data_IF_793681312947
#
_entry.id   IF_793681312947
#
_cell.length_a   1.000
_cell.length_b   1.000
_cell.length_c   1.000
_cell.angle_alpha   90.00
_cell.angle_beta   90.00
_cell.angle_gamma   90.00
#
_symmetry.space_group_name_H-M   'P 1'
#
loop_
_entity.id
_entity.type
_entity.pdbx_description
1 polymer ?
#
# COMPACT_ATOMS: atom_id res chain seq x y z
N UNK A 1 11.39 -5.09 -14.54
CA UNK A 1 12.85 -6.33 -14.59
C UNK A 1 13.84 -5.63 -13.67
N UNK A 2 13.62 -4.80 -12.89
CA UNK A 2 14.97 -4.24 -12.41
C UNK A 2 14.41 -4.11 -10.77
N UNK A 3 13.29 -3.75 -10.35
CA UNK A 3 12.23 -3.61 -9.47
C UNK A 3 11.68 -4.83 -8.16
N UNK A 4 12.14 -5.87 -8.69
CA UNK A 4 11.72 -7.61 -8.31
C UNK A 4 13.09 -7.69 -7.74
N UNK A 5 14.27 -7.78 -8.53
CA UNK A 5 15.42 -7.58 -7.50
C UNK A 5 15.77 -7.30 -6.53
N UNK A 6 15.64 -5.63 -6.72
CA UNK A 6 15.74 -4.37 -5.29
C UNK A 6 14.77 -4.68 -4.08
N UNK A 7 13.65 -5.61 -4.47
CA UNK A 7 13.03 -5.66 -3.34
C UNK A 7 13.46 -6.63 -2.86
N UNK A 8 13.76 -7.34 -3.63
CA UNK A 8 13.98 -8.94 -3.07
C UNK A 8 15.19 -8.69 -2.47
N UNK A 9 15.99 -7.68 -2.66
CA UNK A 9 17.33 -7.70 -1.84
C UNK A 9 17.09 -6.95 -0.25
N UNK A 10 15.96 -5.98 -1.25
CA UNK A 10 15.52 -4.80 0.63
C UNK A 10 15.23 -5.72 1.46
N UNK A 11 14.05 -6.43 0.81
CA UNK A 11 13.65 -7.65 1.85
C UNK A 11 14.53 -9.21 2.44
N UNK A 12 15.57 -9.48 1.79
CA UNK A 12 16.32 -10.49 2.18
C UNK A 12 18.00 -9.40 2.91
N UNK A 13 17.57 -8.24 3.06
CA UNK A 13 18.76 -7.60 3.72
C UNK A 13 17.68 -6.90 5.04
N UNK A 14 16.89 -6.99 5.68
CA UNK A 14 16.32 -6.51 6.74
C UNK A 14 14.75 -7.21 6.79
N UNK A 15 14.88 -8.57 6.94
CA UNK A 15 13.63 -9.38 7.48
C UNK A 15 13.19 -9.13 8.60
N UNK A 16 13.56 -8.02 9.33
CA UNK A 16 12.94 -8.11 10.80
C UNK A 16 11.91 -6.37 10.65
N UNK A 17 11.91 -5.77 9.04
CA UNK A 17 11.39 -4.63 8.57
C UNK A 17 10.38 -4.83 7.71
N UNK A 18 9.82 -6.22 7.46
CA UNK A 18 9.09 -6.16 5.91
C UNK A 18 7.92 -5.56 6.49
N UNK A 19 7.36 -5.46 7.67
CA UNK A 19 6.12 -4.05 7.74
C UNK A 19 6.49 -2.57 7.34
N UNK A 20 7.68 -2.47 7.66
CA UNK A 20 7.95 -1.00 7.11
C UNK A 20 8.18 -0.82 5.88
N UNK A 21 8.38 -1.88 4.73
CA UNK A 21 9.00 -2.20 3.22
C UNK A 21 7.73 -1.93 3.05
N UNK A 22 6.52 -2.64 3.43
CA UNK A 22 5.02 -2.59 2.70
C UNK A 22 4.41 -0.49 3.12
N UNK A 23 4.91 -0.29 4.65
CA UNK A 23 4.14 0.93 4.34
C UNK A 23 4.96 2.02 3.58
N UNK A 24 6.04 2.05 3.39
CA UNK A 24 6.71 2.52 2.63
C UNK A 24 6.27 2.60 1.63
N UNK A 25 6.11 1.66 0.86
CA UNK A 25 5.35 0.89 -0.98
C UNK A 25 4.29 1.92 -0.85
N UNK A 26 3.24 1.91 -0.21
CA UNK A 26 1.79 1.97 0.19
C UNK A 26 2.16 3.70 0.20
N UNK A 27 3.17 4.36 1.27
CA UNK A 27 3.22 5.62 1.26
C UNK A 27 3.72 6.30 0.00
N UNK A 28 5.17 5.74 -0.77
CA UNK A 28 5.52 5.99 -2.30
C UNK A 28 4.50 5.90 -2.98
N UNK A 29 3.55 4.73 -3.18
CA UNK A 29 2.42 5.01 -4.30
C UNK A 29 1.46 6.06 -4.25
N UNK A 30 0.55 6.52 -3.05
CA UNK A 30 0.08 7.65 -2.55
C UNK A 30 0.81 8.99 -2.39
N UNK A 31 2.04 8.86 -2.52
CA UNK A 31 2.99 10.10 -3.00
C UNK A 31 2.54 10.43 -4.38
N UNK A 32 2.69 9.51 -5.13
CA UNK A 32 3.08 9.27 -6.49
C UNK A 32 1.61 9.70 -7.35
N UNK A 33 0.44 9.38 -6.39
CA UNK A 33 -1.06 9.73 -7.17
C UNK A 33 -1.44 10.94 -6.40
N UNK A 34 -0.67 11.17 -5.05
CA UNK A 34 -1.19 12.80 -4.93
C UNK A 34 -0.55 13.70 -5.84
N UNK A 35 0.87 14.04 -6.47
CA UNK A 35 1.56 14.33 -7.22
C UNK A 35 0.72 14.77 -8.35
N UNK A 36 0.12 13.53 -9.08
CA UNK A 36 -0.74 13.79 -10.04
C UNK A 36 -1.76 14.11 -9.85
N UNK A 37 -2.49 14.00 -8.50
CA UNK A 37 -4.17 14.41 -8.68
C UNK A 37 -4.40 15.81 -7.87
N UNK A 38 -3.39 16.12 -7.80
CA UNK A 38 -2.79 17.94 -6.96
C UNK A 38 -2.35 18.34 -7.94
N UNK A 39 -1.86 18.13 -9.16
CA UNK A 39 -1.05 18.77 -10.15
C UNK A 39 -2.24 19.94 -11.01
N UNK A 40 -1.95 21.18 -11.64
CA UNK A 40 -2.99 21.92 -11.70
C UNK A 40 -2.73 21.57 -13.58
N UNK A 41 -3.98 21.24 -13.59
CA UNK A 41 -4.32 21.56 -15.77
C UNK A 41 -3.64 19.81 -16.10
N UNK A 42 -2.76 19.91 -17.27
CA UNK A 42 -2.71 18.44 -18.45
C UNK A 42 -1.11 18.39 -16.96
N UNK A 43 -1.02 17.34 -16.94
CA UNK A 43 -0.17 16.57 -16.14
C UNK A 43 1.07 16.41 -17.16
N UNK A 44 2.73 17.07 -17.17
CA UNK A 44 3.91 16.67 -17.86
C UNK A 44 3.98 15.50 -17.71
N UNK A 45 4.22 14.73 -19.04
CA UNK A 45 4.81 13.21 -19.21
C UNK A 45 5.38 12.66 -18.35
N UNK A 46 6.46 13.73 -17.59
CA UNK A 46 7.25 12.64 -16.38
C UNK A 46 6.47 12.49 -15.44
N UNK A 47 5.48 13.10 -14.87
CA UNK A 47 4.70 12.63 -13.94
C UNK A 47 4.17 12.01 -14.06
N UNK A 48 3.06 11.66 -15.35
CA UNK A 48 2.94 10.54 -15.75
C UNK A 48 3.91 9.19 -15.71
N UNK A 49 5.08 8.86 -16.08
CA UNK A 49 5.78 7.85 -15.96
C UNK A 49 5.99 7.95 -14.55
N UNK A 50 6.26 8.39 -13.64
CA UNK A 50 6.49 8.51 -12.54
C UNK A 50 5.75 7.64 -11.77
N UNK A 51 4.28 7.82 -11.98
CA UNK A 51 2.89 6.74 -11.60
C UNK A 51 2.91 5.24 -12.22
N UNK A 52 3.54 5.72 -13.34
CA UNK A 52 3.47 4.27 -14.32
C UNK A 52 4.25 3.52 -13.18
N UNK A 53 5.11 4.03 -13.24
CA UNK A 53 6.47 3.21 -12.76
C UNK A 53 6.48 2.85 -11.00
N UNK A 54 6.17 3.73 -10.39
CA UNK A 54 5.33 3.50 -9.28
C UNK A 54 4.32 2.32 -8.85
N UNK A 55 3.10 2.55 -10.22
CA UNK A 55 2.22 1.73 -10.23
C UNK A 55 2.93 -0.06 -10.45
N UNK A 56 3.51 -0.59 -12.01
CA UNK A 56 4.75 -1.06 -11.71
C UNK A 56 5.69 -1.60 -10.26
N UNK A 57 5.98 -0.68 -8.75
CA UNK A 57 6.32 -1.90 -8.30
C UNK A 57 5.02 -2.02 -7.02
N UNK A 58 3.75 -1.75 -7.51
CA UNK A 58 3.20 -2.80 -6.59
C UNK A 58 2.90 -4.50 -7.18
N UNK A 59 3.52 -4.72 -8.10
CA UNK A 59 3.70 -5.91 -8.55
C UNK A 59 4.56 -6.95 -7.38
N UNK A 60 5.56 -6.26 -7.22
CA UNK A 60 6.89 -7.36 -6.32
C UNK A 60 5.91 -6.45 -4.95
N UNK A 61 5.39 -5.61 -4.44
CA UNK A 61 4.75 -5.35 -3.56
C UNK A 61 3.48 -6.16 -3.19
N UNK A 62 2.83 -7.06 -3.87
CA UNK A 62 1.72 -7.99 -3.61
C UNK A 62 2.69 -9.21 -3.15
N UNK A 63 3.40 -9.70 -3.64
CA UNK A 63 4.57 -10.70 -3.35
C UNK A 63 5.02 -10.93 -1.90
N UNK A 64 5.25 -9.31 -1.49
CA UNK A 64 5.23 -9.10 0.59
C UNK A 64 4.64 -9.78 1.13
N UNK A 65 3.08 -9.24 0.87
CA UNK A 65 1.87 -9.92 1.27
C UNK A 65 1.65 -11.47 1.80
N UNK A 66 2.11 -12.19 0.56
CA UNK A 66 2.06 -13.28 0.30
C UNK A 66 2.72 -14.46 1.28
N UNK A 67 3.82 -13.40 0.93
CA UNK A 67 5.68 -14.00 2.11
C UNK A 67 5.08 -13.83 3.74
N UNK A 68 3.88 -12.80 4.36
CA UNK A 68 3.47 -12.63 5.24
C UNK A 68 2.62 -13.51 5.50
N UNK A 69 1.56 -13.71 4.51
CA UNK A 69 0.88 -15.00 4.81
C UNK A 69 1.54 -16.62 4.82
N UNK A 70 2.07 -16.40 4.74
CA UNK A 70 3.29 -17.57 4.53
C UNK A 70 3.53 -17.99 5.82
N UNK A 71 4.49 -16.79 6.40
CA UNK A 71 5.62 -16.92 7.21
C UNK A 71 4.48 -17.26 8.96
N UNK A 72 3.02 -16.84 9.04
CA UNK A 72 2.69 -16.98 10.10
C UNK A 72 1.65 -18.41 10.36
N UNK A 73 1.59 -18.90 9.21
CA UNK A 73 0.23 -20.01 8.84
C UNK A 73 1.27 -21.28 8.81
N UNK A 74 0.96 -22.61 8.88
CA UNK A 74 1.44 -24.07 9.23
C UNK A 74 1.55 -24.20 7.61
N UNK A 75 2.35 -24.82 7.03
CA UNK A 75 2.79 -25.79 5.72
C UNK A 75 1.72 -25.86 4.84
N UNK A 76 0.79 -26.90 5.82
CA UNK A 76 -0.60 -27.45 5.29
C UNK A 76 -1.33 -26.83 5.18
N UNK A 77 -1.35 -25.03 5.55
CA UNK A 77 -2.02 -24.05 5.42
C UNK A 77 -1.73 -23.30 4.35
N UNK A 78 -0.59 -23.12 3.38
CA UNK A 78 -0.03 -22.05 2.47
C UNK A 78 -1.08 -21.60 1.65
N UNK A 79 -1.50 -22.56 0.72
CA UNK A 79 -2.26 -22.22 -0.27
C UNK A 79 -3.26 -21.97 0.27
N UNK A 80 -4.56 -21.92 1.55
CA UNK A 80 -5.13 -21.40 1.56
C UNK A 80 -5.21 -20.02 2.25
N UNK A 81 -3.76 -19.81 2.90
CA UNK A 81 -3.50 -18.13 3.95
C UNK A 81 -2.93 -17.71 1.56
N UNK A 82 -2.67 -17.88 0.97
CA UNK A 82 -1.98 -17.28 0.37
C UNK A 82 -3.78 -17.19 -0.86
N UNK A 83 -4.46 -17.94 -0.93
CA UNK A 83 -5.84 -17.43 -1.31
C UNK A 83 -6.99 -16.40 -0.25
N UNK A 84 -6.95 -16.39 0.53
CA UNK A 84 -6.85 -15.34 1.33
C UNK A 84 -6.85 -14.48 1.30
N UNK A 85 -5.23 -14.05 1.05
CA UNK A 85 -4.68 -12.48 0.97
C UNK A 85 -5.18 -11.96 -0.52
N UNK A 86 -4.84 -12.50 -1.82
CA UNK A 86 -5.56 -12.55 -2.83
C UNK A 86 -6.86 -12.12 -3.16
N UNK A 87 -7.53 -12.84 -2.60
CA UNK A 87 -9.27 -12.32 -2.49
C UNK A 87 -9.41 -11.09 -1.80
N UNK A 88 -8.41 -10.71 -0.58
CA UNK A 88 -8.97 -9.33 -0.10
C UNK A 88 -7.98 -8.61 -1.31
N UNK A 89 -7.21 -8.39 -1.84
CA UNK A 89 -6.90 -7.97 -3.07
C UNK A 89 -7.12 -8.00 -3.66
N UNK A 90 -8.30 -8.46 -3.95
CA UNK A 90 -9.15 -8.77 -5.40
C UNK A 90 -10.22 -8.00 -5.25
N UNK A 91 -11.22 -8.03 -3.86
CA UNK A 91 -12.20 -7.30 -3.50
C UNK A 91 -11.84 -6.25 -3.19
N UNK A 92 -10.75 -5.34 -2.37
CA UNK A 92 -10.01 -4.06 -2.15
C UNK A 92 -10.25 -3.31 -3.79
N UNK A 93 -9.59 -4.17 -4.77
CA UNK A 93 -9.54 -3.35 -6.07
C UNK A 93 -10.57 -3.29 -6.86
N UNK A 94 -11.57 -4.15 -7.11
CA UNK A 94 -13.46 -4.32 -7.36
C UNK A 94 -14.22 -3.12 -6.58
N UNK A 95 -14.08 -2.93 -5.16
CA UNK A 95 -14.63 -2.71 -4.27
C UNK A 95 -14.05 -1.09 -5.12
N UNK A 96 -13.14 -0.77 -5.02
CA UNK A 96 -12.24 0.34 -5.49
C UNK A 96 -12.73 0.84 -6.68
N UNK A 97 -12.76 -0.05 -7.79
CA UNK A 97 -13.23 0.41 -9.41
C UNK A 97 -14.68 0.99 -8.86
N UNK A 98 -15.66 0.06 -8.10
CA UNK A 98 -16.65 0.13 -8.27
C UNK A 98 -17.25 1.73 -7.61
N UNK A 99 -16.36 1.96 -6.57
CA UNK A 99 -16.79 3.32 -5.71
C UNK A 99 -16.10 4.90 -6.77
N UNK A 100 -15.32 4.33 -7.99
CA UNK A 100 -14.89 5.37 -8.45
C UNK A 100 -15.96 5.46 -9.57
N UNK A 101 -16.48 4.53 -10.37
CA UNK A 101 -17.74 4.46 -11.24
C UNK A 101 -18.82 5.62 -10.30
N UNK A 102 -19.68 5.13 -9.25
CA UNK A 102 -19.94 5.70 -8.54
C UNK A 102 -19.88 7.27 -8.22
N UNK A 103 -18.42 7.28 -8.04
CA UNK A 103 -18.54 8.69 -7.99
C UNK A 103 -18.40 9.51 -8.97
N UNK A 104 -17.91 9.11 -10.33
CA UNK A 104 -18.16 9.66 -11.64
C UNK A 104 -19.42 9.85 -11.60
N UNK A 105 -20.55 9.05 -11.79
CA UNK A 105 -22.02 9.09 -11.93
C UNK A 105 -22.47 10.22 -10.97
N UNK A 106 -22.43 9.96 -9.79
CA UNK A 106 -22.87 11.36 -8.72
C UNK A 106 -22.07 12.63 -9.09
N UNK A 107 -20.76 12.81 -9.58
CA UNK A 107 -20.48 13.79 -9.88
C UNK A 107 -21.27 14.69 -10.98
N UNK A 108 -21.27 13.70 -11.93
CA UNK A 108 -21.69 14.15 -12.68
C UNK A 108 -23.39 14.25 -13.03
N UNK A 109 -23.77 13.81 -12.47
CA UNK A 109 -25.34 14.02 -11.82
C UNK A 109 -25.58 15.31 -11.36
N UNK A 110 -25.01 15.37 -10.26
CA UNK A 110 -24.88 16.47 -9.40
C UNK A 110 -25.03 17.93 -10.72
N UNK A 111 -23.65 17.71 -10.95
CA UNK A 111 -23.24 18.85 -12.42
C UNK A 111 -24.32 19.06 -13.54
N UNK A 112 -25.12 18.01 -13.97
CA UNK A 112 -26.20 17.65 -14.89
C UNK A 112 -27.56 18.63 -14.63
N UNK A 113 -27.50 18.45 -12.93
CA UNK A 113 -28.81 19.06 -12.60
C UNK A 113 -28.74 20.14 -12.01
N UNK A 114 -27.31 20.66 -11.52
CA UNK A 114 -27.28 21.90 -11.42
C UNK A 114 -27.44 23.19 -12.74
N UNK A 115 -27.47 22.57 -13.74
CA UNK A 115 -27.58 23.00 -15.59
C UNK A 115 -26.61 23.07 -16.08
N UNK A 116 -25.38 22.31 -15.54
CA UNK A 116 -24.24 22.53 -16.83
C UNK A 116 -24.05 21.09 -17.50
N UNK A 117 -22.75 21.14 -18.47
CA UNK A 117 -23.01 19.92 -19.26
C UNK A 117 -22.47 19.11 -19.13
N UNK A 118 -22.45 17.94 -18.91
CA UNK A 118 -22.02 16.25 -18.84
C UNK A 118 -20.39 16.61 -18.94
N UNK A 119 -19.81 16.04 -18.13
CA UNK A 119 -18.21 16.32 -18.48
C UNK A 119 -18.09 14.72 -17.14
N UNK A 120 -18.56 13.69 -17.81
CA UNK A 120 -18.11 12.58 -17.06
C UNK A 120 -16.90 12.11 -17.41
N UNK A 121 -16.10 12.63 -18.78
CA UNK A 121 -14.79 12.09 -19.19
C UNK A 121 -13.66 13.10 -19.24
N UNK A 122 -14.29 13.92 -18.05
CA UNK A 122 -13.32 15.20 -18.16
C UNK A 122 -12.28 14.40 -17.39
N UNK A 123 -10.66 15.07 -17.34
CA UNK A 123 -9.95 14.79 -16.53
C UNK A 123 -9.87 15.48 -15.14
N UNK A 124 -10.93 16.68 -14.63
CA UNK A 124 -11.33 17.21 -13.71
C UNK A 124 -12.16 16.06 -13.01
N UNK A 125 -13.06 15.58 -13.68
CA UNK A 125 -14.01 14.52 -12.85
C UNK A 125 -13.24 13.23 -12.51
N UNK A 126 -12.22 12.51 -13.56
CA UNK A 126 -11.54 12.00 -12.95
C UNK A 126 -10.16 11.83 -11.68
N UNK A 127 -10.10 13.09 -11.81
CA UNK A 127 -9.39 13.58 -10.51
C UNK A 127 -10.12 13.53 -8.96
N UNK A 128 -11.17 13.35 -9.07
CA UNK A 128 -11.96 13.56 -8.07
C UNK A 128 -12.38 12.38 -7.53
N UNK A 129 -12.57 11.49 -8.62
CA UNK A 129 -13.24 9.91 -8.16
C UNK A 129 -11.81 8.90 -8.14
N UNK A 130 -10.57 9.54 -8.67
CA UNK A 130 -9.87 8.79 -8.27
C UNK A 130 -9.11 9.04 -6.69
N UNK A 131 -9.63 9.96 -6.33
CA UNK A 131 -8.95 10.77 -4.63
C UNK A 131 -10.10 9.02 -3.93
N UNK A 132 -10.97 8.55 -4.34
CA UNK A 132 -11.62 7.75 -3.46
C UNK A 132 -10.65 6.25 -3.08
N UNK A 133 -9.30 6.54 -3.86
CA UNK A 133 -8.68 5.46 -3.36
C UNK A 133 -8.12 5.59 -2.08
N UNK A 134 -7.44 6.77 -1.53
CA UNK A 134 -7.44 6.81 -0.38
C UNK A 134 -7.70 6.62 0.69
N UNK A 135 -9.18 6.57 0.39
CA UNK A 135 -9.77 6.33 2.20
C UNK A 135 -9.89 4.49 1.82
N UNK A 136 -10.05 4.12 1.03
CA UNK A 136 -10.04 2.00 0.86
C UNK A 136 -8.28 1.94 1.34
N UNK A 137 -7.28 2.52 0.40
CA UNK A 137 -5.78 2.29 1.21
C UNK A 137 -5.68 2.49 2.66
N UNK A 138 -6.15 3.93 2.77
CA UNK A 138 -6.09 4.72 4.23
C UNK A 138 -6.90 3.60 5.09
N UNK A 139 -7.97 3.02 5.11
CA UNK A 139 -8.66 1.72 5.78
C UNK A 139 -7.26 0.81 5.71
N UNK A 140 -7.18 -0.10 4.86
CA UNK A 140 -6.24 -1.26 4.81
C UNK A 140 -4.84 -0.83 5.22
N UNK A 141 -4.36 0.44 5.42
CA UNK A 141 -2.86 0.92 5.95
C UNK A 141 -3.51 1.03 7.98
N UNK A 142 -4.78 1.87 8.33
CA UNK A 142 -4.76 1.90 9.63
C UNK A 142 -5.00 0.07 10.24
N UNK A 143 -5.54 -0.82 9.45
CA UNK A 143 -6.03 -2.25 9.97
C UNK A 143 -4.48 -2.89 9.88
N UNK A 144 -3.72 -2.83 9.07
CA UNK A 144 -2.01 -3.17 9.19
C UNK A 144 -1.43 -2.94 10.27
N UNK A 145 -1.44 -0.88 10.51
CA UNK A 145 -1.22 -0.72 11.46
C UNK A 145 -1.34 -1.29 13.16
N UNK A 146 -2.99 -1.10 13.16
CA UNK A 146 -3.34 -1.87 14.33
C UNK A 146 -3.22 -3.09 14.48
N UNK A 147 -3.23 -3.98 13.57
CA UNK A 147 -2.49 -5.77 13.78
C UNK A 147 -1.58 -5.25 14.35
N UNK A 148 -0.41 -4.84 13.45
CA UNK A 148 1.21 -4.80 13.82
C UNK A 148 1.17 -4.46 15.42
N UNK A 149 0.47 -3.31 16.06
CA UNK A 149 0.30 -2.81 17.33
C UNK A 149 0.42 -3.68 18.23
N UNK A 150 -0.74 -4.51 17.63
CA UNK A 150 -1.55 -5.97 18.69
C UNK A 150 -0.69 -6.86 18.38
N UNK A 151 -0.24 -7.68 17.65
CA UNK A 151 0.79 -8.18 17.47
C UNK A 151 2.23 -8.11 18.31
N UNK A 152 2.74 -6.66 18.16
CA UNK A 152 3.82 -6.45 19.05
C UNK A 152 3.27 -6.53 20.44
N UNK A 153 2.38 -6.12 20.74
CA UNK A 153 2.07 -6.21 22.24
C UNK A 153 2.16 -7.54 22.72
N UNK A 154 1.28 -8.61 22.21
CA UNK A 154 1.48 -10.02 22.28
C UNK A 154 2.63 -10.66 22.60
N UNK A 155 3.51 -10.61 21.34
CA UNK A 155 4.92 -10.78 21.82
C UNK A 155 5.67 -9.92 22.95
N UNK A 156 5.40 -9.36 23.29
CA UNK A 156 5.78 -8.63 24.67
C UNK A 156 5.23 -9.30 25.94
N UNK A 157 3.97 -9.21 25.67
CA UNK A 157 3.06 -9.99 26.94
C UNK A 157 4.28 -11.65 27.00
N UNK A 158 4.15 -12.12 25.93
CA UNK A 158 4.95 -13.50 25.92
C UNK A 158 6.52 -13.61 26.46
N UNK A 159 7.19 -12.13 26.54
CA UNK A 159 8.29 -12.27 27.16
C UNK A 159 9.79 -11.75 26.27
N UNK A 160 8.83 -12.13 24.34
CA UNK A 160 9.61 -11.90 23.19
C UNK A 160 9.99 -10.34 23.21
N UNK A 161 10.74 -9.55 23.56
CA UNK A 161 10.74 -8.09 23.56
C UNK A 161 11.80 -7.94 21.78
N UNK A 162 10.99 -8.10 21.00
CA UNK A 162 11.47 -7.36 19.67
C UNK A 162 11.91 -5.85 20.12
N UNK A 163 12.72 -5.42 20.21
CA UNK A 163 13.44 -4.45 20.43
C UNK A 163 13.38 -3.66 19.44
N UNK A 164 13.40 -2.04 20.06
CA UNK A 164 13.39 -0.68 18.96
C UNK A 164 14.89 -0.86 18.15
N UNK A 165 15.08 -0.11 16.94
CA UNK A 165 16.38 -0.02 16.52
C UNK A 165 17.69 0.17 17.38
N UNK A 166 17.44 1.08 17.96
CA UNK A 166 18.31 1.47 18.86
C UNK A 166 18.84 0.97 19.55
N UNK A 167 18.32 -0.15 19.84
CA UNK A 167 18.64 -1.10 21.08
C UNK A 167 19.93 -1.79 20.52
N UNK A 168 19.53 -2.58 19.59
CA UNK A 168 20.22 -3.68 19.04
C UNK A 168 21.34 -2.76 17.85
N UNK A 169 21.55 -1.80 17.68
CA UNK A 169 22.47 -0.91 17.10
C UNK A 169 23.57 -0.60 18.28
N UNK A 170 23.26 -0.40 19.37
CA UNK A 170 23.70 -0.37 21.01
C UNK A 170 24.22 -1.05 21.32
N UNK A 171 23.70 -2.63 21.17
CA UNK A 171 24.57 -3.60 21.99
C UNK A 171 25.01 -4.40 20.91
N UNK A 172 25.27 -3.96 19.46
CA UNK A 172 26.04 -4.14 18.47
C UNK A 172 27.77 -3.49 18.27
N UNK A 173 27.47 -2.28 19.23
CA UNK A 173 28.46 -1.56 19.51
C UNK A 173 28.88 -1.41 20.73
N UNK A 174 28.52 -1.90 21.92
CA UNK A 174 29.24 -2.48 22.88
C UNK A 174 29.79 -3.87 22.92
N UNK A 175 29.44 -4.65 22.20
CA UNK A 175 30.04 -5.59 21.78
C UNK A 175 31.44 -5.54 20.87
N UNK A 176 31.43 -4.45 19.72
CA UNK A 176 32.95 -4.74 19.43
C UNK A 176 33.99 -3.76 20.08
N UNK A 177 33.79 -2.93 21.54
CA UNK A 177 34.23 -1.99 22.33
C UNK A 177 34.86 -3.15 23.79
N UNK A 178 33.95 -4.17 23.99
CA UNK A 178 34.47 -5.22 24.48
C UNK A 178 35.76 -6.41 24.01
#
# INVERSE_FOLDING_TARGET
>A
MIVGPVIGILTGRFPFRRSNLVLGLVAMMGAAWAVLLLWPGVPPLAVVVLVVVAIGIGGPGSQVGLDFARTFNPPRSLGAASGIVNVGGFTASFTMMLLIGVALDVQDGIRVAGGAPSDLYALDSFRVAFAVQYPVVGFGTLMLVRTRHRTRRLLADEGIRVGPLWVAYLDRRRRRRA
#
